data_IF_605973367644
#
_entry.id   IF_605973367644
#
_cell.length_a   1.000
_cell.length_b   1.000
_cell.length_c   1.000
_cell.angle_alpha   90.00
_cell.angle_beta   90.00
_cell.angle_gamma   90.00
#
_symmetry.space_group_name_H-M   'P 1'
#
loop_
_entity.id
_entity.type
_entity.pdbx_description
1 polymer ?
#
# COMPACT_ATOMS: atom_id res chain seq x y z
N UNK A 1 20.96 32.52 -22.60
CA UNK A 1 20.41 32.13 -23.53
C UNK A 1 19.40 30.94 -22.74
N UNK A 2 18.38 30.93 -23.48
CA UNK A 2 17.62 30.82 -22.50
C UNK A 2 17.25 29.22 -21.60
N UNK A 3 16.30 29.57 -20.06
CA UNK A 3 16.16 28.57 -19.60
C UNK A 3 14.88 27.77 -19.81
N UNK A 4 14.87 26.23 -19.37
CA UNK A 4 14.26 25.48 -20.13
C UNK A 4 13.70 25.19 -18.96
N UNK A 5 12.52 25.86 -18.31
CA UNK A 5 11.89 25.11 -17.04
C UNK A 5 10.48 24.48 -17.81
N UNK A 6 10.03 23.27 -17.42
CA UNK A 6 8.75 22.85 -17.36
C UNK A 6 8.29 22.02 -18.66
N UNK A 7 8.82 21.34 -18.73
CA UNK A 7 7.56 20.48 -19.61
C UNK A 7 7.34 18.50 -18.60
N UNK A 8 6.57 18.18 -17.88
CA UNK A 8 6.08 17.17 -17.18
C UNK A 8 6.84 15.90 -17.43
N UNK A 9 7.25 15.42 -16.08
CA UNK A 9 6.96 14.11 -15.20
C UNK A 9 6.13 13.16 -15.12
N UNK A 10 6.18 13.35 -17.08
CA UNK A 10 5.09 11.79 -17.38
C UNK A 10 5.35 10.22 -17.75
N UNK A 11 6.60 10.25 -16.27
CA UNK A 11 6.60 8.86 -16.34
C UNK A 11 7.48 9.06 -14.43
N UNK A 12 6.99 9.51 -13.40
CA UNK A 12 7.49 9.66 -12.50
C UNK A 12 6.10 9.08 -11.42
N UNK A 13 5.89 7.72 -11.58
CA UNK A 13 5.68 6.86 -10.77
C UNK A 13 6.60 5.92 -10.44
N UNK A 14 7.31 6.77 -9.24
CA UNK A 14 8.77 6.50 -8.67
C UNK A 14 8.71 4.26 -8.57
N UNK A 15 9.68 4.21 -9.15
CA UNK A 15 9.40 2.55 -9.38
C UNK A 15 10.30 2.13 -8.74
N UNK A 16 9.66 2.06 -6.59
CA UNK A 16 10.99 1.81 -5.85
C UNK A 16 11.38 0.42 -6.11
N UNK A 17 12.39 0.11 -6.33
CA UNK A 17 12.47 -1.29 -6.20
C UNK A 17 12.90 -2.45 -4.81
N UNK A 18 11.87 -1.82 -3.87
CA UNK A 18 11.52 -2.30 -2.63
C UNK A 18 11.11 -3.69 -2.74
N UNK A 19 11.54 -4.70 -2.59
CA UNK A 19 10.64 -5.91 -1.84
C UNK A 19 10.20 -6.01 -0.75
N UNK A 20 9.04 -5.35 -0.90
CA UNK A 20 7.83 -5.25 0.69
C UNK A 20 7.21 -6.52 0.47
N UNK A 21 6.81 -6.47 1.65
CA UNK A 21 6.38 -7.80 2.28
C UNK A 21 4.54 -6.73 1.98
N UNK A 22 3.71 -8.07 1.02
CA UNK A 22 2.28 -7.00 0.50
C UNK A 22 1.44 -8.48 1.21
N UNK A 23 0.38 -8.30 1.88
CA UNK A 23 -0.88 -8.99 2.38
C UNK A 23 -1.58 -8.96 1.34
N UNK A 24 -2.14 -9.57 0.45
CA UNK A 24 -3.24 -9.80 -0.65
C UNK A 24 -4.60 -10.35 -0.33
N UNK A 25 -5.85 -9.64 -0.59
CA UNK A 25 -7.20 -10.54 -0.46
C UNK A 25 -7.91 -9.96 -1.61
N UNK A 26 -7.86 -11.56 -1.57
CA UNK A 26 -8.85 -11.64 -2.86
C UNK A 26 -10.38 -11.29 -2.46
N UNK A 27 -11.34 -10.79 -3.04
CA UNK A 27 -12.76 -10.49 -2.60
C UNK A 27 -13.56 -11.34 -3.31
N UNK A 28 -13.22 -12.03 -4.07
CA UNK A 28 -14.04 -13.01 -4.86
C UNK A 28 -13.36 -14.03 -5.92
N UNK A 29 -12.97 -15.00 -5.18
CA UNK A 29 -12.69 -15.84 -4.10
C UNK A 29 -12.30 -15.10 -3.14
N UNK A 30 -13.15 -15.46 -2.20
CA UNK A 30 -12.48 -14.89 -0.81
C UNK A 30 -11.26 -15.73 -0.41
N UNK A 31 -10.46 -14.65 -0.56
CA UNK A 31 -9.39 -15.91 0.17
C UNK A 31 -8.21 -14.37 0.62
N UNK A 32 -7.32 -14.84 1.29
CA UNK A 32 -5.51 -14.15 1.78
C UNK A 32 -4.30 -14.88 1.42
N UNK A 33 -3.38 -14.09 0.59
CA UNK A 33 -2.58 -14.74 0.53
C UNK A 33 -0.94 -13.66 1.31
N UNK A 34 -0.31 -13.85 1.18
CA UNK A 34 1.30 -12.75 1.11
C UNK A 34 1.77 -12.71 -0.09
N UNK A 35 2.42 -12.59 -0.13
CA UNK A 35 3.51 -11.82 -1.67
C UNK A 35 4.53 -10.99 -1.06
N UNK A 36 5.32 -10.80 -2.15
CA UNK A 36 6.56 -10.19 -2.05
C UNK A 36 6.69 -8.88 -3.39
N UNK A 37 5.99 -7.29 -2.95
CA UNK A 37 6.05 -6.70 -4.17
C UNK A 37 7.19 -6.35 -5.06
N UNK A 38 7.72 -6.45 -6.22
CA UNK A 38 8.59 -6.35 -7.31
C UNK A 38 8.71 -4.48 -7.62
N UNK A 39 7.54 -4.48 -7.81
CA UNK A 39 7.83 -2.50 -8.29
C UNK A 39 6.43 -2.12 -7.98
N UNK A 40 6.08 -1.17 -7.48
CA UNK A 40 4.83 -0.34 -6.94
C UNK A 40 5.01 1.31 -7.70
N UNK A 41 3.72 1.38 -8.02
CA UNK A 41 3.22 2.59 -8.51
C UNK A 41 1.89 3.24 -8.26
N UNK A 42 1.80 5.02 -8.10
CA UNK A 42 0.41 5.26 -7.99
C UNK A 42 -0.68 4.64 -8.65
N UNK A 43 -0.30 3.70 -9.74
CA UNK A 43 -1.33 3.11 -10.97
C UNK A 43 -1.49 1.72 -10.78
N UNK A 44 -0.68 1.07 -10.26
CA UNK A 44 -0.52 -0.72 -10.36
C UNK A 44 0.85 -0.74 -9.73
N UNK A 45 0.12 -1.82 -9.34
CA UNK A 45 1.42 -3.03 -8.55
C UNK A 45 1.86 -4.47 -9.11
N UNK A 46 3.03 -4.74 -9.39
CA UNK A 46 3.70 -6.00 -9.81
C UNK A 46 3.97 -6.73 -8.54
N UNK A 47 3.46 -8.10 -7.79
CA UNK A 47 4.32 -8.74 -6.89
C UNK A 47 4.05 -9.91 -6.92
N UNK A 48 5.22 -10.70 -6.78
CA UNK A 48 5.11 -12.19 -6.83
C UNK A 48 4.43 -12.66 -5.84
N UNK A 49 3.51 -13.83 -5.77
CA UNK A 49 2.86 -14.58 -4.46
C UNK A 49 2.77 -15.79 -5.05
N UNK A 50 2.42 -17.32 -4.18
CA UNK A 50 2.01 -18.29 -3.75
C UNK A 50 0.56 -18.42 -3.62
N UNK A 51 0.41 -17.25 -3.78
CA UNK A 51 -1.75 -17.20 -4.00
C UNK A 51 -1.97 -17.62 -5.71
N UNK A 52 -2.85 -18.42 -5.75
CA UNK A 52 -3.14 -18.62 -7.26
C UNK A 52 -4.40 -17.22 -7.19
N UNK A 53 -3.91 -16.43 -8.11
CA UNK A 53 -5.31 -15.32 -8.56
C UNK A 53 -5.27 -15.35 -9.94
N UNK A 54 -6.78 -15.10 -9.98
CA UNK A 54 -6.71 -14.78 -11.72
C UNK A 54 -7.62 -13.25 -12.21
N UNK A 55 -6.95 -13.28 -13.75
CA UNK A 55 -7.08 -11.81 -14.24
C UNK A 55 -8.92 -11.53 -14.03
N UNK A 56 -8.65 -10.30 -13.79
CA UNK A 56 -10.01 -9.80 -13.18
C UNK A 56 -10.60 -10.01 -11.89
N UNK A 57 -9.84 -10.75 -11.43
CA UNK A 57 -10.04 -10.58 -9.57
C UNK A 57 -10.09 -9.21 -9.09
N UNK A 58 -10.85 -9.17 -8.42
CA UNK A 58 -10.88 -7.51 -7.31
C UNK A 58 -10.00 -8.17 -5.59
N UNK A 59 -9.01 -7.84 -5.72
CA UNK A 59 -8.28 -7.31 -5.10
C UNK A 59 -7.76 -6.68 -3.88
N UNK A 60 -7.65 -6.15 -2.70
CA UNK A 60 -6.59 -5.75 -1.90
C UNK A 60 -5.39 -5.53 -1.14
N UNK A 61 -4.81 -4.98 -1.31
CA UNK A 61 -3.36 -4.96 -1.00
C UNK A 61 -2.79 -4.37 0.39
N UNK A 62 -2.42 -4.47 0.91
CA UNK A 62 -2.04 -4.10 2.17
C UNK A 62 -0.71 -3.92 2.60
N UNK A 63 0.25 -3.04 2.39
CA UNK A 63 1.50 -3.37 2.92
C UNK A 63 1.88 -2.01 3.84
N UNK A 64 2.89 -1.97 4.55
CA UNK A 64 3.70 -1.13 4.89
C UNK A 64 4.94 -0.23 4.03
N UNK A 65 4.40 0.93 4.07
CA UNK A 65 5.01 1.84 2.97
C UNK A 65 6.33 2.63 4.12
N UNK A 66 7.29 2.66 3.79
CA UNK A 66 8.20 3.13 4.28
C UNK A 66 8.42 4.54 4.33
N UNK A 67 8.87 5.22 5.03
CA UNK A 67 9.14 7.05 5.31
C UNK A 67 9.77 7.18 3.59
N UNK A 68 10.49 6.64 3.09
CA UNK A 68 11.20 7.03 1.99
C UNK A 68 9.97 6.88 0.93
N UNK A 69 9.13 6.01 0.92
CA UNK A 69 8.45 6.40 0.13
C UNK A 69 6.71 7.24 0.31
N UNK A 70 6.61 7.02 1.64
CA UNK A 70 5.54 8.29 1.90
C UNK A 70 6.13 9.65 1.90
N UNK A 71 7.42 9.67 2.43
CA UNK A 71 7.85 11.04 2.57
C UNK A 71 7.51 11.48 3.71
N UNK A 72 7.26 10.80 4.66
CA UNK A 72 6.71 11.30 6.11
C UNK A 72 6.97 9.83 7.08
N UNK A 73 6.04 9.42 7.59
CA UNK A 73 6.47 8.45 8.72
C UNK A 73 5.83 6.54 7.79
N UNK A 74 6.56 5.77 8.83
CA UNK A 74 5.55 4.45 8.22
C UNK A 74 4.37 4.14 8.58
N UNK A 75 3.83 3.81 7.90
CA UNK A 75 1.81 3.81 7.20
C UNK A 75 1.81 2.47 6.63
N UNK A 76 0.36 2.07 7.40
CA UNK A 76 -0.21 1.21 6.57
C UNK A 76 -1.05 1.32 5.45
N UNK A 77 -0.99 0.99 4.63
CA UNK A 77 -1.60 1.61 3.15
C UNK A 77 -2.29 0.38 2.83
N UNK A 78 -4.11 0.36 2.42
CA UNK A 78 -4.15 -0.77 1.73
C UNK A 78 -4.77 -0.19 0.29
N UNK A 79 -4.55 -0.82 -0.51
CA UNK A 79 -4.73 -0.61 -2.04
C UNK A 79 -6.03 -1.89 -2.39
N UNK A 80 -6.84 -0.73 -3.05
CA UNK A 80 -7.63 -1.53 -3.88
C UNK A 80 -7.53 -1.21 -5.13
N UNK A 81 -7.78 -3.07 -6.23
CA UNK A 81 -7.31 -2.90 -6.88
C UNK A 81 -7.86 -3.76 -8.10
N UNK A 82 -7.41 -4.46 -9.13
CA UNK A 82 -7.91 -5.51 -10.34
C UNK A 82 -6.93 -5.77 -10.76
N UNK A 83 -6.56 -6.76 -10.62
CA UNK A 83 -5.92 -8.29 -11.63
C UNK A 83 -6.23 -8.12 -12.95
N UNK A 84 -4.99 -7.53 -13.84
CA UNK A 84 -4.47 -7.34 -14.88
C UNK A 84 -4.32 -8.50 -16.00
N UNK A 85 -2.67 -8.91 -14.94
CA UNK A 85 -2.58 -10.61 -15.49
C UNK A 85 -2.05 -11.13 -14.16
N UNK A 86 -2.01 -12.24 -14.86
CA UNK A 86 -1.24 -13.57 -13.91
C UNK A 86 -0.31 -14.05 -14.87
N UNK A 87 1.29 -14.27 -14.39
CA UNK A 87 1.89 -14.87 -15.40
C UNK A 87 2.55 -16.22 -14.17
N UNK A 88 2.45 -17.24 -14.71
CA UNK A 88 2.38 -18.47 -13.66
C UNK A 88 3.86 -18.54 -13.82
N UNK A 89 4.82 -19.18 -12.89
CA UNK A 89 5.88 -19.37 -12.47
C UNK A 89 7.05 -19.93 -13.37
N UNK A 90 7.42 -19.24 -14.02
CA UNK A 90 8.66 -19.95 -15.17
C UNK A 90 9.66 -20.66 -14.59
N UNK A 91 9.87 -20.62 -13.32
CA UNK A 91 10.66 -21.44 -12.44
C UNK A 91 10.47 -20.92 -11.39
N UNK A 92 9.82 -22.24 -10.23
CA UNK A 92 9.51 -21.99 -8.87
C UNK A 92 8.28 -21.94 -8.48
N UNK A 93 7.30 -21.99 -7.48
CA UNK A 93 5.97 -21.81 -6.85
C UNK A 93 5.09 -20.42 -6.98
N UNK A 94 6.23 -19.17 -7.47
CA UNK A 94 5.44 -18.30 -6.92
C UNK A 94 5.23 -17.45 -8.82
N UNK A 95 3.61 -17.28 -8.38
CA UNK A 95 3.33 -16.44 -9.26
C UNK A 95 3.48 -14.89 -9.52
N UNK A 96 3.32 -14.32 -10.95
CA UNK A 96 3.59 -12.69 -11.04
C UNK A 96 2.54 -12.56 -11.09
N UNK A 97 1.70 -11.58 -10.57
CA UNK A 97 0.60 -11.05 -10.57
C UNK A 97 0.87 -9.75 -10.55
N UNK A 98 0.47 -9.00 -11.87
CA UNK A 98 -0.09 -7.70 -12.57
C UNK A 98 -1.43 -7.13 -12.11
N UNK A 99 -1.19 -6.42 -11.48
CA UNK A 99 -2.82 -5.58 -11.01
C UNK A 99 -2.58 -4.07 -10.70
N UNK A 100 -3.95 -3.36 -11.31
CA UNK A 100 -4.26 -2.25 -11.36
C UNK A 100 -4.77 -1.48 -9.88
N UNK A 101 -4.00 -0.65 -9.78
CA UNK A 101 -4.68 -0.07 -8.11
C UNK A 101 -5.34 1.30 -8.62
N UNK A 102 -6.78 1.07 -8.22
CA UNK A 102 -7.81 2.09 -8.58
C UNK A 102 -7.81 2.94 -7.47
N UNK A 103 -7.10 2.88 -5.96
CA UNK A 103 -7.39 3.37 -4.94
C UNK A 103 -6.82 2.95 -3.75
N UNK A 104 -6.54 4.00 -2.81
CA UNK A 104 -5.23 4.03 -1.62
C UNK A 104 -6.01 4.62 -0.64
N UNK A 105 -6.28 3.80 0.36
CA UNK A 105 -6.83 3.79 1.92
C UNK A 105 -5.72 3.66 2.80
N UNK A 106 -4.78 5.42 3.58
CA UNK A 106 -4.04 4.89 4.61
C UNK A 106 -4.68 4.71 6.06
N UNK A 107 -4.51 3.28 6.27
CA UNK A 107 -5.05 2.92 7.31
C UNK A 107 -3.71 3.73 8.51
N UNK A 108 -4.35 4.14 9.51
CA UNK A 108 -3.85 4.51 10.71
C UNK A 108 -2.95 3.80 11.32
N UNK A 109 -1.35 3.31 11.86
CA UNK A 109 -0.83 2.79 12.46
C UNK A 109 -1.64 2.01 13.28
N UNK A 110 -1.69 0.61 13.28
CA UNK A 110 -3.12 0.07 14.28
C UNK A 110 -2.17 0.51 15.46
N UNK A 111 -3.07 1.90 16.36
CA UNK A 111 -2.64 1.65 17.90
C UNK A 111 -2.38 0.83 17.84
N UNK A 112 -1.30 0.36 18.92
CA UNK A 112 -1.22 -0.20 20.08
C UNK A 112 -2.42 0.07 20.89
N UNK A 113 -3.18 0.12 20.97
CA UNK A 113 -4.65 0.10 22.27
C UNK A 113 -3.54 0.05 23.08
N UNK A 114 -2.74 0.62 23.90
CA UNK A 114 -1.93 0.72 24.67
C UNK A 114 -2.87 2.09 25.46
N UNK A 115 -3.72 1.16 26.06
CA UNK A 115 -5.04 2.48 26.79
C UNK A 115 -4.23 3.82 27.50
N UNK A 116 -3.77 4.37 26.91
CA UNK A 116 -3.69 5.77 27.31
C UNK A 116 -4.65 6.75 26.88
N UNK A 117 -5.85 6.54 27.65
CA UNK A 117 -7.29 7.93 27.71
C UNK A 117 -6.25 8.80 28.22
N UNK A 118 -5.45 9.36 27.29
CA UNK A 118 -5.01 10.89 27.81
C UNK A 118 -6.61 11.82 28.26
N UNK A 119 -6.53 11.66 29.51
CA UNK A 119 -7.13 12.97 29.74
C UNK A 119 -6.89 14.06 29.84
N UNK A 120 -7.57 14.65 28.84
CA UNK A 120 -7.54 16.02 28.12
C UNK A 120 -8.31 16.77 29.64
N UNK A 121 -7.65 17.30 30.49
CA UNK A 121 -7.79 18.78 30.78
C UNK A 121 -9.22 18.84 30.68
N UNK A 122 -9.75 19.15 32.21
CA UNK A 122 -10.31 20.24 32.66
C UNK A 122 -9.87 20.88 33.99
N UNK A 123 -9.22 21.53 34.17
CA UNK A 123 -8.50 22.49 35.29
C UNK A 123 -9.43 23.57 34.95
N UNK A 124 -10.57 24.17 35.62
CA UNK A 124 -11.64 25.11 35.56
C UNK A 124 -11.20 25.57 36.98
N UNK A 125 -10.53 26.40 37.31
CA UNK A 125 -10.61 27.31 37.62
C UNK A 125 -10.44 27.88 39.15
N UNK A 126 -9.42 27.77 40.30
CA UNK A 126 -9.89 28.77 41.20
C UNK A 126 -10.89 29.59 41.22
N UNK A 127 -11.99 30.41 41.86
CA UNK A 127 -12.19 31.21 41.92
C UNK A 127 -12.93 31.21 43.38
N UNK A 128 -12.03 32.21 44.20
CA UNK A 128 -12.35 32.67 45.51
C UNK A 128 -13.72 33.13 46.20
N UNK A 129 -14.60 33.17 46.98
CA UNK A 129 -14.79 33.96 47.47
C UNK A 129 -15.83 33.69 49.08
#
# INVERSE_FOLDING_TARGET
MSTLQGHLERRAAQRFGFSLPVAVRSVIPQGEGQGVTQNLSARGAFFCTDFSLTEGDAIELTLVMPSEITLAENMRVRCRGKVMRVVPPLSGTRFEVAVHLQGYEFLPEAETVTGASRGYDRISGLHDH
#
